data_IF_072867972619
#
_entry.id   IF_072867972619
#
_cell.length_a   1.000
_cell.length_b   1.000
_cell.length_c   1.000
_cell.angle_alpha   90.00
_cell.angle_beta   90.00
_cell.angle_gamma   90.00
#
_symmetry.space_group_name_H-M   'P 1'
#
loop_
_entity.id
_entity.type
_entity.pdbx_description
1 polymer ?
#
# COMPACT_ATOMS: atom_id res chain seq x y z
N UNK A 1 -23.31 -11.03 16.97
CA UNK A 1 -22.46 -12.27 16.15
C UNK A 1 -21.21 -10.57 16.18
N UNK A 2 -19.86 -11.41 16.97
CA UNK A 2 -18.89 -10.95 17.33
C UNK A 2 -18.15 -10.25 15.96
N UNK A 3 -18.23 -8.85 15.72
CA UNK A 3 -17.40 -8.09 15.12
C UNK A 3 -15.94 -8.81 14.82
N UNK A 4 -15.31 -9.62 14.55
CA UNK A 4 -13.86 -9.58 14.13
C UNK A 4 -13.41 -8.22 13.05
N UNK A 5 -13.55 -7.11 13.46
CA UNK A 5 -13.02 -6.09 13.06
C UNK A 5 -11.47 -6.02 13.29
N UNK A 6 -10.58 -6.26 12.51
CA UNK A 6 -9.47 -5.43 12.50
C UNK A 6 -7.99 -5.91 13.41
N UNK A 7 -7.68 -7.22 13.15
CA UNK A 7 -6.07 -7.16 12.83
C UNK A 7 -5.32 -8.67 12.28
N UNK A 8 -4.47 -8.66 11.64
CA UNK A 8 -4.52 -10.00 10.97
C UNK A 8 -3.63 -11.03 12.79
N UNK A 9 -3.80 -11.93 12.93
CA UNK A 9 -3.58 -12.67 14.15
C UNK A 9 -2.06 -12.57 14.13
N UNK A 10 -1.17 -12.76 12.81
CA UNK A 10 0.21 -12.76 12.64
C UNK A 10 0.57 -11.41 12.09
N UNK A 11 0.84 -10.18 12.85
CA UNK A 11 1.12 -8.96 12.22
C UNK A 11 2.70 -9.08 10.94
N UNK A 12 2.14 -8.43 9.68
CA UNK A 12 3.40 -8.59 8.71
C UNK A 12 4.96 -8.77 9.38
N UNK A 13 5.08 -8.04 10.25
CA UNK A 13 6.49 -7.79 11.30
C UNK A 13 6.72 -9.38 11.80
N UNK A 14 5.96 -10.02 12.27
CA UNK A 14 5.81 -11.05 13.16
C UNK A 14 6.03 -12.13 11.74
N UNK A 15 5.05 -12.37 10.79
CA UNK A 15 5.38 -13.57 9.78
C UNK A 15 6.98 -12.95 8.98
N UNK A 16 7.09 -12.04 9.17
CA UNK A 16 8.73 -11.86 8.94
C UNK A 16 9.73 -12.44 9.13
N UNK A 17 9.87 -12.02 10.81
CA UNK A 17 10.17 -12.30 11.64
C UNK A 17 10.36 -13.85 11.62
N UNK A 18 9.45 -14.36 11.91
CA UNK A 18 9.11 -16.03 11.52
C UNK A 18 9.70 -16.61 10.16
N UNK A 19 9.70 -15.97 9.34
CA UNK A 19 10.26 -16.76 8.20
C UNK A 19 12.17 -16.68 8.15
N UNK A 20 12.90 -15.05 9.27
CA UNK A 20 13.92 -15.62 8.95
C UNK A 20 14.56 -15.99 10.16
N UNK A 21 13.41 -16.93 11.33
CA UNK A 21 13.70 -17.77 12.57
C UNK A 21 13.99 -19.05 11.32
N UNK A 22 13.11 -19.55 10.71
CA UNK A 22 12.86 -20.22 10.18
C UNK A 22 14.01 -21.04 9.18
N UNK A 23 14.53 -20.16 8.14
CA UNK A 23 15.35 -20.10 7.25
C UNK A 23 16.22 -20.33 8.21
N UNK A 24 16.86 -19.22 9.21
CA UNK A 24 18.16 -19.30 9.75
C UNK A 24 18.60 -20.58 10.23
N UNK A 25 17.28 -21.32 10.48
CA UNK A 25 17.00 -22.29 11.73
C UNK A 25 17.69 -23.67 11.20
N UNK A 26 17.09 -23.65 9.88
CA UNK A 26 16.85 -24.54 8.76
C UNK A 26 18.57 -24.75 8.23
N UNK A 27 19.27 -23.82 7.92
CA UNK A 27 20.61 -23.37 7.56
C UNK A 27 21.46 -24.03 8.41
N UNK A 28 21.57 -23.34 9.59
CA UNK A 28 22.35 -23.81 11.01
C UNK A 28 22.24 -25.52 11.22
N UNK A 29 20.99 -26.13 10.65
CA UNK A 29 20.91 -27.52 11.26
C UNK A 29 22.06 -28.15 10.32
N UNK A 30 21.31 -27.64 8.80
CA UNK A 30 22.36 -28.69 7.50
C UNK A 30 24.01 -27.98 8.30
N UNK A 31 24.33 -26.99 8.61
CA UNK A 31 25.54 -26.60 9.01
C UNK A 31 26.42 -27.66 10.05
N UNK A 32 25.36 -27.91 11.25
CA UNK A 32 25.65 -29.04 12.22
C UNK A 32 25.62 -29.73 11.62
N UNK A 33 24.95 -30.15 10.39
CA UNK A 33 24.95 -31.81 9.96
C UNK A 33 26.58 -31.94 9.00
N UNK A 34 26.92 -30.79 8.08
CA UNK A 34 28.02 -30.55 7.76
C UNK A 34 29.85 -30.96 8.54
N UNK A 35 28.89 -30.49 9.74
CA UNK A 35 30.19 -30.49 10.69
C UNK A 35 30.31 -32.30 11.27
N UNK A 36 29.41 -32.92 11.78
CA UNK A 36 28.91 -34.02 12.47
C UNK A 36 29.34 -35.14 11.01
N UNK A 37 29.42 -35.01 9.68
CA UNK A 37 29.57 -35.98 9.01
C UNK A 37 30.91 -36.24 8.47
N UNK A 38 31.52 -37.34 7.86
CA UNK A 38 32.86 -37.24 8.00
C UNK A 38 33.44 -36.69 6.98
N UNK A 39 34.74 -36.53 7.75
CA UNK A 39 35.49 -35.45 6.67
C UNK A 39 35.45 -35.42 5.52
N UNK A 40 36.08 -34.60 4.41
CA UNK A 40 35.83 -34.87 3.10
C UNK A 40 34.82 -35.52 2.22
N UNK A 41 33.75 -36.32 3.04
CA UNK A 41 32.73 -37.33 2.42
C UNK A 41 31.67 -36.23 1.43
N UNK A 42 30.96 -36.87 0.49
CA UNK A 42 29.74 -36.33 -0.16
C UNK A 42 29.00 -35.79 0.47
N UNK A 43 28.51 -36.88 1.73
CA UNK A 43 27.44 -36.44 3.06
C UNK A 43 27.92 -34.99 3.67
N UNK A 44 29.03 -34.45 3.83
CA UNK A 44 29.87 -33.58 4.40
C UNK A 44 29.06 -32.06 3.76
N UNK A 45 29.63 -32.18 2.34
CA UNK A 45 29.69 -31.23 0.87
C UNK A 45 28.27 -31.37 0.79
N UNK A 46 27.22 -31.73 0.71
CA UNK A 46 25.82 -31.86 0.29
C UNK A 46 25.15 -30.73 1.66
N UNK A 47 25.31 -31.27 3.10
CA UNK A 47 24.82 -30.36 3.80
C UNK A 47 25.59 -29.17 4.19
N UNK A 48 26.77 -28.64 3.39
CA UNK A 48 27.36 -27.41 3.50
C UNK A 48 26.71 -27.16 2.25
N UNK A 49 26.26 -27.11 0.79
CA UNK A 49 25.60 -27.00 0.03
C UNK A 49 24.45 -26.36 0.22
N UNK A 50 23.54 -27.22 1.06
CA UNK A 50 21.97 -27.14 1.76
C UNK A 50 22.30 -25.83 2.27
N UNK A 51 22.70 -25.55 3.31
CA UNK A 51 23.11 -24.55 4.69
C UNK A 51 23.35 -23.36 3.81
N UNK A 52 24.13 -23.07 2.50
CA UNK A 52 24.38 -21.88 1.82
C UNK A 52 23.63 -21.74 1.05
N UNK A 53 22.78 -22.80 0.41
CA UNK A 53 21.54 -22.84 -0.34
C UNK A 53 20.32 -21.65 0.33
N UNK A 54 19.97 -22.38 1.62
CA UNK A 54 19.15 -21.51 2.52
C UNK A 54 19.65 -20.13 2.86
N UNK A 55 20.76 -20.34 3.04
CA UNK A 55 21.24 -18.65 3.28
C UNK A 55 21.05 -18.29 2.06
N UNK A 56 21.21 -18.22 0.91
CA UNK A 56 21.18 -17.46 0.15
C UNK A 56 19.93 -17.26 0.22
N UNK A 57 18.77 -18.13 -0.32
CA UNK A 57 17.16 -17.35 -0.30
C UNK A 57 17.22 -16.43 0.80
N UNK A 58 17.89 -16.64 2.26
CA UNK A 58 17.68 -15.33 3.22
C UNK A 58 17.69 -13.92 2.65
N UNK A 59 18.96 -14.00 1.97
CA UNK A 59 19.48 -12.83 1.42
C UNK A 59 18.92 -12.23 0.19
N UNK A 60 18.48 -13.10 -0.78
CA UNK A 60 17.76 -12.91 -2.14
C UNK A 60 16.35 -12.52 -1.43
N UNK A 61 15.69 -12.86 0.01
CA UNK A 61 14.52 -12.41 0.87
C UNK A 61 14.78 -10.69 1.32
N UNK A 62 16.07 -10.77 2.07
CA UNK A 62 16.06 -9.46 2.79
C UNK A 62 16.33 -8.62 1.67
N UNK A 63 17.33 -8.77 0.42
CA UNK A 63 17.72 -7.85 -0.51
C UNK A 63 16.60 -7.25 -1.55
N UNK A 64 15.39 -7.79 -1.81
CA UNK A 64 14.34 -7.60 -2.66
C UNK A 64 13.58 -6.47 -1.75
N UNK A 65 13.71 -6.91 -0.77
CA UNK A 65 12.54 -5.68 0.10
C UNK A 65 13.35 -4.69 0.09
N UNK A 66 14.45 -4.11 -0.01
CA UNK A 66 15.32 -2.83 0.20
C UNK A 66 14.70 -2.13 -1.45
N UNK A 67 14.28 -2.86 -2.32
CA UNK A 67 13.52 -2.26 -3.70
C UNK A 67 12.57 -1.66 -3.25
N UNK A 68 11.47 -3.00 -2.78
CA UNK A 68 10.28 -2.99 -2.60
C UNK A 68 9.45 -1.34 -1.64
N UNK A 69 10.51 -1.56 -0.22
CA UNK A 69 10.26 -0.66 0.88
C UNK A 69 10.33 0.82 0.31
N UNK A 70 11.02 1.19 -1.03
CA UNK A 70 11.21 2.36 -1.56
C UNK A 70 9.96 2.85 -2.01
N UNK A 71 9.33 1.90 -2.58
CA UNK A 71 8.03 1.88 -3.50
C UNK A 71 6.21 2.22 -2.48
N UNK A 72 6.93 1.97 -1.71
CA UNK A 72 5.96 2.07 -0.29
C UNK A 72 6.13 3.19 0.23
N UNK A 73 7.63 3.65 0.57
CA UNK A 73 7.71 5.02 1.30
C UNK A 73 7.52 6.62 0.00
N UNK A 74 7.58 5.92 -1.28
CA UNK A 74 7.12 7.04 -2.36
C UNK A 74 4.98 7.01 -2.26
N UNK A 75 4.60 5.67 -2.20
CA UNK A 75 3.08 5.64 -2.38
C UNK A 75 3.18 6.57 -0.86
N UNK A 76 3.26 6.11 0.10
CA UNK A 76 2.60 7.26 1.03
C UNK A 76 3.27 8.34 1.20
N UNK A 77 4.25 9.01 0.43
CA UNK A 77 4.42 10.29 0.13
C UNK A 77 3.60 10.96 -0.84
N UNK A 78 3.31 10.25 -1.56
CA UNK A 78 2.43 10.47 -2.60
C UNK A 78 0.81 10.95 -1.72
N UNK A 79 0.67 10.16 -0.91
CA UNK A 79 -0.75 10.07 -0.38
C UNK A 79 -0.80 11.23 0.82
N UNK A 80 0.06 11.41 0.89
CA UNK A 80 0.06 12.44 2.31
C UNK A 80 0.30 13.59 1.29
N UNK A 81 0.94 13.99 0.34
CA UNK A 81 1.08 14.87 -0.50
C UNK A 81 -0.34 15.60 -1.11
N UNK A 82 -1.28 14.43 -1.39
CA UNK A 82 -2.64 14.50 -2.04
C UNK A 82 -4.07 14.05 -0.96
N UNK A 83 -3.58 14.09 0.12
CA UNK A 83 -4.47 14.20 1.30
C UNK A 83 -5.51 15.63 1.00
N UNK A 84 -4.84 16.68 1.48
CA UNK A 84 -5.50 18.36 0.83
C UNK A 84 -6.72 17.70 -0.44
N UNK A 85 -6.46 17.56 -1.30
CA UNK A 85 -6.96 17.28 -2.35
C UNK A 85 -8.44 16.54 -2.28
N UNK A 86 -7.79 15.10 -1.42
CA UNK A 86 -8.74 13.85 -1.43
C UNK A 86 -9.75 14.98 -0.16
N UNK A 87 -9.66 15.63 1.07
CA UNK A 87 -10.40 16.37 1.78
C UNK A 87 -11.60 16.83 0.89
N UNK A 88 -10.70 17.89 0.38
CA UNK A 88 -11.78 18.80 -0.89
C UNK A 88 -12.60 17.98 -1.73
N UNK A 89 -11.99 16.73 -2.21
CA UNK A 89 -13.28 15.73 -3.31
C UNK A 89 -14.14 15.29 -2.62
N UNK A 90 -14.00 15.13 -1.19
CA UNK A 90 -14.52 14.31 -0.54
C UNK A 90 -15.80 15.04 -0.12
N UNK A 91 -15.66 16.37 0.24
CA UNK A 91 -16.59 17.49 0.73
C UNK A 91 -16.90 17.90 -0.32
N UNK A 92 -16.61 17.45 -1.72
CA UNK A 92 -17.11 18.19 -3.01
C UNK A 92 -18.65 16.78 -3.30
N UNK A 93 -17.83 15.87 -3.17
CA UNK A 93 -18.93 14.91 -2.82
C UNK A 93 -19.90 14.96 -2.09
N UNK A 94 -20.02 15.06 -0.89
CA UNK A 94 -20.87 14.98 0.08
C UNK A 94 -21.97 15.87 0.27
N UNK A 95 -21.19 17.20 -0.71
CA UNK A 95 -22.17 18.47 -0.89
C UNK A 95 -23.12 18.22 -2.28
N UNK A 96 -22.36 17.24 -3.13
CA UNK A 96 -23.19 16.43 -4.42
C UNK A 96 -24.36 15.66 -4.17
N UNK A 97 -23.90 15.09 -3.08
CA UNK A 97 -25.14 13.55 -2.66
C UNK A 97 -26.67 14.64 -1.63
N UNK A 98 -25.98 15.61 -0.86
CA UNK A 98 -26.93 16.12 0.02
C UNK A 98 -27.71 17.19 -1.35
N UNK A 99 -27.22 17.56 -2.56
CA UNK A 99 -27.96 18.15 -3.14
C UNK A 99 -28.99 17.31 -4.19
N UNK A 100 -29.85 18.45 -4.65
CA UNK A 100 -30.82 17.98 -5.34
C UNK A 100 -30.09 18.36 -6.91
N UNK A 101 -29.31 17.49 -7.60
CA UNK A 101 -29.03 17.90 -8.96
C UNK A 101 -29.26 17.09 -9.71
N UNK A 102 -29.63 17.63 -10.98
CA UNK A 102 -30.20 17.04 -12.32
C UNK A 102 -29.12 16.52 -13.04
N UNK A 103 -27.97 17.32 -13.08
CA UNK A 103 -26.77 16.33 -13.69
C UNK A 103 -25.26 16.68 -12.62
N UNK A 104 -24.58 15.81 -13.04
CA UNK A 104 -22.75 16.02 -12.61
C UNK A 104 -22.28 17.40 -13.33
N UNK A 105 -22.90 17.81 -14.62
CA UNK A 105 -22.22 18.89 -15.79
C UNK A 105 -22.59 20.09 -14.54
N UNK A 106 -24.13 19.99 -14.57
CA UNK A 106 -24.95 21.17 -13.54
C UNK A 106 -24.32 21.64 -12.41
N UNK A 107 -24.43 20.31 -11.15
CA UNK A 107 -23.76 20.60 -9.98
C UNK A 107 -21.83 20.84 -9.95
N UNK A 108 -21.53 20.60 -11.03
CA UNK A 108 -19.96 20.92 -11.20
C UNK A 108 -19.71 22.53 -11.52
N UNK A 109 -20.57 23.36 -11.97
CA UNK A 109 -20.14 24.61 -12.10
C UNK A 109 -21.04 25.46 -10.62
N UNK A 110 -22.04 24.84 -9.90
CA UNK A 110 -22.66 25.46 -8.82
C UNK A 110 -21.51 25.16 -7.70
N UNK A 111 -20.70 24.04 -7.77
CA UNK A 111 -20.41 23.42 -6.42
C UNK A 111 -18.50 24.26 -6.80
N UNK A 112 -18.23 24.54 -7.98
CA UNK A 112 -16.65 25.17 -8.23
C UNK A 112 -16.43 26.21 -7.64
N UNK A 113 -17.12 27.71 -7.22
CA UNK A 113 -16.87 28.67 -6.71
C UNK A 113 -16.74 28.36 -5.04
N UNK A 114 -17.79 27.65 -4.98
CA UNK A 114 -17.14 27.06 -3.11
C UNK A 114 -16.18 26.18 -2.86
N UNK A 115 -15.89 25.65 -3.95
CA UNK A 115 -15.35 24.30 -3.67
C UNK A 115 -13.61 25.21 -3.68
N UNK A 116 -13.66 26.47 -4.51
CA UNK A 116 -12.48 27.39 -4.63
C UNK A 116 -12.07 28.08 -3.31
N UNK A 117 -13.40 28.48 -2.61
CA UNK A 117 -13.41 28.86 -1.34
C UNK A 117 -12.38 28.25 -0.61
N UNK A 118 -13.04 26.86 -0.36
CA UNK A 118 -12.75 26.04 0.77
C UNK A 118 -11.29 25.16 0.15
N UNK A 119 -10.95 24.92 -0.95
CA UNK A 119 -9.40 24.33 -1.20
C UNK A 119 -8.45 25.50 -0.17
N UNK A 120 -8.16 26.58 0.33
CA UNK A 120 -7.57 27.03 1.20
C UNK A 120 -7.34 26.47 2.38
N UNK A 121 -8.45 26.15 3.10
CA UNK A 121 -9.04 25.50 4.07
C UNK A 121 -8.63 24.36 4.43
N UNK A 122 -8.42 23.95 3.29
CA UNK A 122 -8.32 22.00 3.27
C UNK A 122 -6.39 21.91 3.13
N UNK A 123 -6.03 22.88 2.79
CA UNK A 123 -4.70 23.07 2.40
C UNK A 123 -4.36 22.70 1.13
N UNK A 124 -5.04 22.91 0.31
CA UNK A 124 -5.10 22.93 -1.09
C UNK A 124 -5.46 24.28 -2.10
N UNK A 125 -4.71 24.38 -2.90
CA UNK A 125 -5.06 25.15 -4.24
C UNK A 125 -5.43 24.69 -5.74
N UNK A 126 -6.65 25.06 -6.17
CA UNK A 126 -7.40 24.73 -7.00
C UNK A 126 -7.54 25.96 -8.38
N UNK A 127 -7.09 26.22 -9.75
CA UNK A 127 -7.24 27.01 -10.37
C UNK A 127 -8.45 27.16 -10.57
N UNK A 128 -9.07 28.21 -10.77
CA UNK A 128 -10.36 29.01 -11.03
C UNK A 128 -10.85 28.70 -12.46
N UNK A 129 -9.42 28.49 -13.59
CA UNK A 129 -9.89 27.85 -14.62
C UNK A 129 -10.33 26.34 -14.73
N UNK A 130 -9.57 25.60 -14.26
CA UNK A 130 -9.98 24.13 -14.46
C UNK A 130 -11.09 23.70 -13.47
N UNK A 131 -11.00 24.48 -11.94
CA UNK A 131 -12.07 23.98 -10.80
C UNK A 131 -13.33 23.66 -11.36
N UNK A 132 -13.95 23.51 -12.05
CA UNK A 132 -15.29 23.25 -13.35
C UNK A 132 -14.83 22.00 -13.47
N UNK A 133 -14.07 21.63 -14.42
CA UNK A 133 -13.78 20.12 -15.16
C UNK A 133 -13.10 19.46 -14.21
N UNK A 134 -12.38 19.79 -13.05
CA UNK A 134 -12.12 18.84 -12.23
C UNK A 134 -12.76 18.15 -11.35
N UNK A 135 -13.58 19.15 -10.96
CA UNK A 135 -15.16 19.00 -10.18
C UNK A 135 -16.01 17.86 -10.65
N UNK A 136 -15.92 17.95 -12.03
CA UNK A 136 -16.81 17.28 -12.94
C UNK A 136 -16.04 16.08 -13.69
N UNK A 137 -15.21 15.84 -13.66
CA UNK A 137 -14.56 14.54 -13.51
C UNK A 137 -14.41 13.49 -12.25
N UNK A 138 -14.12 14.70 -11.21
CA UNK A 138 -14.79 13.69 -10.26
C UNK A 138 -15.80 13.33 -9.91
N UNK A 139 -17.33 14.01 -10.13
CA UNK A 139 -18.12 13.22 -10.24
C UNK A 139 -18.87 12.57 -11.10
N UNK A 140 -18.53 12.56 -12.20
CA UNK A 140 -18.56 11.47 -13.33
C UNK A 140 -17.74 10.14 -13.05
N UNK A 141 -16.36 10.53 -12.30
CA UNK A 141 -15.95 9.22 -12.21
C UNK A 141 -17.08 8.36 -10.81
N UNK A 142 -17.47 9.53 -10.26
CA UNK A 142 -18.24 8.52 -8.82
C UNK A 142 -19.19 7.93 -9.39
N UNK A 143 -20.24 8.78 -10.19
CA UNK A 143 -21.52 7.84 -10.66
C UNK A 143 -21.11 6.81 -11.77
N UNK A 144 -19.79 6.75 -12.59
CA UNK A 144 -19.46 5.71 -12.75
C UNK A 144 -19.09 4.61 -11.64
N UNK A 145 -18.46 4.49 -10.76
CA UNK A 145 -18.53 3.48 -9.80
C UNK A 145 -19.50 2.75 -8.88
N UNK A 146 -20.40 3.98 -9.08
CA UNK A 146 -21.97 3.44 -8.36
C UNK A 146 -22.67 2.81 -9.06
N UNK A 147 -22.36 2.44 -10.58
CA UNK A 147 -23.11 1.81 -11.78
C UNK A 147 -22.34 0.74 -12.15
N UNK A 148 -21.54 0.12 -11.32
CA UNK A 148 -20.22 -0.53 -11.74
C UNK A 148 -20.16 -2.14 -10.68
N UNK A 149 -21.28 -2.13 -10.17
CA UNK A 149 -21.87 -2.80 -9.54
C UNK A 149 -23.04 -3.62 -10.42
#
# INVERSE_FOLDING_TARGET
>A
MAEWEGEPVVTSVMREVMTHMMITGVASAFAIQSIKAEKNSASAWFYACEANHWLGRLQGYTSGKAVNSRQDFSRKGAEAKNMPMQKLKKWVFDKYDNGNWPSAHKASFDIAPEALKKAPIFGTRMSSQRAQQTIYEWLRGRIKSQFAD
#
